data_IF_369169411641
#
_entry.id   IF_369169411641
#
_cell.length_a   1.000
_cell.length_b   1.000
_cell.length_c   1.000
_cell.angle_alpha   90.00
_cell.angle_beta   90.00
_cell.angle_gamma   90.00
#
_symmetry.space_group_name_H-M   'P 1'
#
loop_
_entity.id
_entity.type
_entity.pdbx_description
1 polymer ?
#
# COMPACT_ATOMS: atom_id res chain seq x y z
N UNK A 1 11.87 10.24 -27.78
CA UNK A 1 10.47 10.40 -27.03
C UNK A 1 10.94 11.26 -25.85
N UNK A 2 10.47 12.27 -25.61
CA UNK A 2 10.68 13.10 -24.30
C UNK A 2 9.89 12.49 -23.03
N UNK A 3 11.00 12.07 -22.48
CA UNK A 3 10.53 11.17 -21.07
C UNK A 3 9.48 12.11 -20.21
N UNK A 4 8.32 11.55 -20.35
CA UNK A 4 7.34 12.78 -19.74
C UNK A 4 7.83 12.67 -18.09
N UNK A 5 7.33 13.56 -17.46
CA UNK A 5 7.69 13.80 -16.22
C UNK A 5 6.66 13.07 -15.12
N UNK A 6 5.69 12.31 -15.90
CA UNK A 6 4.70 12.14 -15.36
C UNK A 6 5.58 10.44 -15.12
N UNK A 7 6.04 9.67 -16.10
CA UNK A 7 6.27 8.67 -16.60
C UNK A 7 8.03 8.12 -15.21
N UNK A 8 8.27 9.30 -15.00
CA UNK A 8 9.51 9.32 -13.66
C UNK A 8 8.86 9.37 -12.28
N UNK A 9 7.10 9.89 -12.25
CA UNK A 9 6.86 10.14 -11.21
C UNK A 9 5.84 8.49 -10.38
N UNK A 10 5.61 8.06 -11.82
CA UNK A 10 4.73 6.83 -11.47
C UNK A 10 5.91 5.39 -10.50
N UNK A 11 7.09 5.30 -10.40
CA UNK A 11 8.13 4.22 -9.94
C UNK A 11 8.06 5.28 -8.86
N UNK A 12 8.60 6.61 -8.80
CA UNK A 12 8.76 7.47 -7.47
C UNK A 12 7.90 7.73 -6.61
N UNK A 13 6.52 7.61 -6.43
CA UNK A 13 5.07 7.10 -5.77
C UNK A 13 5.40 5.97 -5.36
N UNK A 14 5.78 4.82 -5.70
CA UNK A 14 6.15 3.63 -4.63
C UNK A 14 6.98 4.14 -3.83
N UNK A 15 7.91 4.54 -4.16
CA UNK A 15 8.64 5.08 -3.04
C UNK A 15 8.50 6.00 -1.75
N UNK A 16 7.33 7.34 -2.39
CA UNK A 16 6.65 7.97 -1.30
C UNK A 16 5.78 7.06 -0.80
N UNK A 17 5.01 5.98 -1.26
CA UNK A 17 3.79 5.22 -0.70
C UNK A 17 4.70 4.22 0.52
N UNK A 18 5.48 3.78 0.16
CA UNK A 18 6.36 3.08 0.97
C UNK A 18 7.05 3.58 2.45
N UNK A 19 7.66 4.91 2.43
CA UNK A 19 7.77 5.85 3.28
C UNK A 19 6.47 6.24 4.25
N UNK A 20 5.56 6.54 3.56
CA UNK A 20 4.14 7.13 4.32
C UNK A 20 3.81 5.60 5.05
N UNK A 21 3.59 4.50 4.24
CA UNK A 21 3.80 2.98 4.88
C UNK A 21 3.89 2.95 6.37
N UNK A 22 5.65 2.97 6.14
CA UNK A 22 6.23 2.88 7.53
C UNK A 22 6.13 3.76 8.65
N UNK A 23 5.63 5.13 7.96
CA UNK A 23 5.69 6.02 8.81
C UNK A 23 3.80 5.77 9.57
N UNK A 24 3.12 5.08 8.80
CA UNK A 24 1.64 4.57 9.64
C UNK A 24 1.92 3.60 10.29
N UNK A 25 2.82 2.56 10.09
CA UNK A 25 2.93 1.11 10.92
C UNK A 25 3.47 1.99 12.57
N UNK A 26 4.20 2.88 12.53
CA UNK A 26 5.35 3.41 13.49
C UNK A 26 3.54 4.20 14.28
N UNK A 27 3.28 4.59 13.35
CA UNK A 27 1.97 5.91 14.34
C UNK A 27 0.94 4.69 14.53
N UNK A 28 0.55 3.87 14.29
CA UNK A 28 -0.71 2.75 14.73
C UNK A 28 -0.14 1.91 15.77
N UNK A 29 0.82 1.86 15.96
CA UNK A 29 1.46 0.52 16.71
C UNK A 29 1.09 0.61 17.82
N UNK A 30 0.46 1.39 18.28
CA UNK A 30 -0.50 1.28 19.77
C UNK A 30 -2.21 1.30 19.87
N UNK A 31 -2.61 1.33 18.72
CA UNK A 31 -4.10 0.92 18.47
C UNK A 31 -4.45 -0.15 19.14
N UNK A 32 -5.96 0.65 19.55
CA UNK A 32 -6.32 -0.78 20.71
C UNK A 32 -6.73 -1.63 19.85
N UNK A 33 -6.50 -2.94 20.25
CA UNK A 33 -6.62 -4.58 19.84
C UNK A 33 -8.38 -4.11 20.36
N UNK A 34 -8.54 -5.19 19.42
CA UNK A 34 -10.40 -5.97 19.05
C UNK A 34 -10.60 -6.24 20.37
N UNK A 35 -10.04 -6.97 21.62
CA UNK A 35 -10.17 -7.17 22.72
C UNK A 35 -10.11 -6.13 23.70
N UNK A 36 -9.78 -5.02 23.65
CA UNK A 36 -10.43 -3.74 24.17
C UNK A 36 -11.27 -3.57 24.92
N UNK A 37 -11.44 -3.15 26.42
CA UNK A 37 -12.40 -2.79 26.88
C UNK A 37 -13.17 -1.71 26.14
N UNK A 38 -14.36 -1.20 26.62
CA UNK A 38 -14.87 -0.19 25.53
C UNK A 38 -14.53 1.18 26.22
N UNK A 39 -14.29 1.40 27.16
CA UNK A 39 -13.79 2.85 27.76
C UNK A 39 -12.16 2.73 27.79
N UNK A 40 -11.18 1.71 26.95
CA UNK A 40 -10.25 1.99 27.06
C UNK A 40 -10.16 2.48 25.84
N UNK A 41 -10.77 1.53 24.63
CA UNK A 41 -10.76 1.96 23.85
C UNK A 41 -11.86 3.64 23.53
N UNK A 42 -11.76 3.86 23.87
CA UNK A 42 -12.98 5.38 23.64
C UNK A 42 -11.51 6.28 24.43
N UNK A 43 -11.03 5.84 25.66
CA UNK A 43 -10.26 6.98 26.27
C UNK A 43 -8.68 7.10 25.07
N UNK A 44 -8.37 5.99 24.56
CA UNK A 44 -7.38 5.98 23.44
C UNK A 44 -7.64 7.28 22.44
N UNK A 45 -8.90 6.93 21.56
CA UNK A 45 -9.49 7.78 20.70
C UNK A 45 -9.79 8.85 20.89
N UNK A 46 -9.82 9.32 22.06
CA UNK A 46 -9.89 11.02 22.32
C UNK A 46 -8.58 11.59 22.65
N UNK A 47 -7.70 10.69 23.20
CA UNK A 47 -6.33 11.19 23.96
C UNK A 47 -5.11 11.33 22.46
N UNK A 48 -5.50 10.55 21.63
CA UNK A 48 -4.83 10.45 20.18
C UNK A 48 -5.57 10.83 18.97
N UNK A 49 -7.04 12.15 19.26
CA UNK A 49 -7.66 12.26 18.31
C UNK A 49 -6.94 13.25 17.13
N UNK A 50 -5.81 13.76 18.02
CA UNK A 50 -5.17 14.92 16.94
C UNK A 50 -4.67 14.19 15.50
N UNK A 51 -3.76 12.64 16.60
CA UNK A 51 -3.05 11.96 15.29
C UNK A 51 -3.89 11.33 14.32
N UNK A 52 -4.98 11.00 15.04
CA UNK A 52 -5.91 10.18 14.18
C UNK A 52 -6.21 10.71 13.28
N UNK A 53 -6.76 12.40 13.41
CA UNK A 53 -7.33 12.88 12.45
C UNK A 53 -6.59 13.58 11.44
N UNK A 54 -4.80 12.93 11.33
CA UNK A 54 -4.14 13.95 10.91
C UNK A 54 -3.92 12.48 9.60
N UNK A 55 -3.61 11.34 10.36
CA UNK A 55 -3.95 9.96 9.69
C UNK A 55 -4.59 9.64 8.34
N UNK A 56 -6.50 10.21 9.44
CA UNK A 56 -7.21 9.81 8.13
C UNK A 56 -7.66 11.08 7.50
N UNK A 57 -6.97 12.28 7.32
CA UNK A 57 -7.62 12.90 6.46
C UNK A 57 -6.35 13.60 4.95
N UNK A 58 -4.87 13.14 6.05
CA UNK A 58 -3.54 13.05 5.00
C UNK A 58 -3.12 12.47 4.31
N UNK A 59 -2.23 11.58 5.88
CA UNK A 59 -1.69 10.14 5.28
C UNK A 59 -2.63 9.02 4.10
N UNK A 60 -3.84 8.80 5.14
CA UNK A 60 -4.20 7.73 4.37
C UNK A 60 -4.80 8.04 2.42
N UNK A 61 -5.45 9.38 1.80
CA UNK A 61 -5.79 9.44 1.00
C UNK A 61 -4.68 9.65 -0.02
N UNK A 62 -3.60 10.21 0.88
CA UNK A 62 -2.06 10.40 0.13
C UNK A 62 -1.26 9.16 -0.64
N UNK A 63 -1.62 8.04 0.26
CA UNK A 63 -1.30 6.67 0.29
C UNK A 63 -2.14 6.11 -0.53
N UNK A 64 -3.84 6.12 -0.86
CA UNK A 64 -4.57 5.40 -1.74
C UNK A 64 -4.19 6.45 -3.18
N UNK A 65 -4.01 7.31 -3.27
CA UNK A 65 -3.19 8.45 -4.53
C UNK A 65 -2.43 7.75 -5.03
N UNK A 66 -1.21 7.47 -4.07
CA UNK A 66 0.28 7.25 -4.27
C UNK A 66 0.23 5.90 -5.22
N UNK A 67 -0.89 5.04 -4.69
CA UNK A 67 -0.93 3.63 -5.00
C UNK A 67 -1.46 3.38 -6.39
N UNK A 68 -2.15 4.02 -6.55
CA UNK A 68 -2.70 4.16 -7.84
C UNK A 68 -2.07 4.34 -9.15
N UNK A 69 -0.92 5.24 -8.79
CA UNK A 69 0.10 6.04 -9.91
C UNK A 69 1.05 4.70 -9.62
N UNK A 70 1.52 4.50 -8.61
CA UNK A 70 2.61 3.05 -8.50
C UNK A 70 2.33 1.49 -9.24
N UNK A 71 0.82 1.62 -9.38
CA UNK A 71 0.11 0.52 -9.53
C UNK A 71 0.25 0.40 -11.11
N UNK A 72 -0.14 1.93 -11.71
CA UNK A 72 -0.37 2.02 -13.22
C UNK A 72 1.05 2.24 -14.00
N UNK A 73 2.50 2.18 -12.79
CA UNK A 73 3.89 2.33 -13.64
C UNK A 73 3.65 0.66 -13.58
N UNK A 74 3.46 -0.09 -12.40
CA UNK A 74 3.77 -1.88 -12.44
C UNK A 74 3.09 -2.48 -13.77
N UNK A 75 1.68 -1.77 -14.32
CA UNK A 75 0.69 -2.12 -15.50
C UNK A 75 1.63 -2.37 -16.52
N UNK A 76 2.16 -0.87 -16.94
CA UNK A 76 3.02 -0.35 -17.76
C UNK A 76 4.02 -1.39 -18.13
N UNK A 77 5.29 -1.61 -17.45
CA UNK A 77 5.89 -2.48 -17.45
C UNK A 77 5.39 -3.62 -17.61
N UNK A 78 4.97 -4.56 -16.94
CA UNK A 78 4.50 -5.63 -17.09
C UNK A 78 3.95 -6.04 -18.63
N UNK A 79 3.33 -5.14 -18.90
CA UNK A 79 2.75 -5.29 -20.57
C UNK A 79 3.58 -4.60 -21.30
N UNK A 80 4.82 -4.61 -21.02
CA UNK A 80 5.99 -3.86 -22.13
C UNK A 80 6.66 -5.34 -22.67
N UNK A 81 6.25 -5.67 -23.88
CA UNK A 81 7.46 -6.76 -24.55
C UNK A 81 5.99 -7.92 -24.88
N UNK A 82 4.77 -7.38 -25.20
CA UNK A 82 3.95 -8.47 -26.44
C UNK A 82 3.86 -9.91 -25.57
N UNK A 83 3.17 -9.30 -24.64
CA UNK A 83 2.33 -11.20 -24.35
C UNK A 83 1.27 -10.90 -23.21
N UNK A 84 0.00 -10.63 -23.60
CA UNK A 84 -1.41 -10.35 -22.86
C UNK A 84 -1.55 -11.01 -21.83
N UNK A 85 -0.82 -11.75 -20.47
CA UNK A 85 -0.63 -12.52 -19.40
C UNK A 85 -1.65 -11.89 -18.56
N UNK A 86 -2.20 -11.17 -18.56
CA UNK A 86 -3.10 -10.51 -17.47
C UNK A 86 -2.51 -10.10 -16.34
N UNK A 87 -1.04 -10.52 -15.91
CA UNK A 87 -0.25 -9.95 -14.93
C UNK A 87 -0.64 -8.55 -14.77
N UNK A 88 -0.14 -7.76 -15.58
CA UNK A 88 -0.52 -5.96 -15.15
C UNK A 88 -1.89 -5.44 -14.69
N UNK A 89 -2.68 -6.15 -15.52
CA UNK A 89 -4.26 -5.99 -15.24
C UNK A 89 -4.56 -6.87 -13.66
N UNK A 90 -3.79 -7.33 -13.16
CA UNK A 90 -3.94 -8.31 -12.13
C UNK A 90 -3.19 -7.52 -11.12
N UNK A 91 -1.87 -6.69 -11.17
CA UNK A 91 -1.12 -5.82 -10.52
C UNK A 91 -1.82 -4.51 -10.07
N UNK A 92 -2.26 -4.11 -11.42
CA UNK A 92 -3.01 -2.65 -11.13
C UNK A 92 -4.54 -3.04 -10.33
N UNK A 93 -5.12 -3.82 -10.63
CA UNK A 93 -6.04 -4.31 -9.80
C UNK A 93 -6.74 -4.46 -8.33
N UNK A 94 -4.82 -5.28 -8.07
CA UNK A 94 -4.71 -5.14 -6.60
C UNK A 94 -4.73 -4.07 -6.27
N UNK A 95 -3.32 -2.72 -6.66
CA UNK A 95 -2.91 -1.82 -6.66
C UNK A 95 -4.48 -0.76 -6.04
N UNK A 96 -5.34 -0.66 -6.90
CA UNK A 96 -6.46 -0.28 -7.14
C UNK A 96 -7.76 -0.47 -5.70
N UNK A 97 -7.21 -2.28 -5.55
CA UNK A 97 -8.11 -2.33 -4.23
C UNK A 97 -7.68 -1.89 -2.58
N UNK A 98 -6.24 -1.91 -3.06
CA UNK A 98 -5.20 -1.67 -2.12
C UNK A 98 -5.47 -0.09 -2.04
N UNK A 99 -5.81 1.02 -2.77
CA UNK A 99 -5.90 2.42 -2.30
C UNK A 99 -7.18 2.00 -1.93
N UNK A 100 -8.73 1.73 -2.58
CA UNK A 100 -9.59 1.92 -2.06
C UNK A 100 -10.02 1.13 -0.72
N UNK A 101 -8.85 0.45 0.25
CA UNK A 101 -9.29 -0.10 1.28
C UNK A 101 -8.63 0.95 2.03
N UNK A 102 -7.17 2.02 2.02
CA UNK A 102 -6.64 2.98 2.15
C UNK A 102 -7.73 4.23 2.25
N UNK A 103 -8.57 4.33 1.29
CA UNK A 103 -9.62 5.54 1.43
C UNK A 103 -11.04 4.87 3.03
N UNK A 104 -11.19 3.41 2.86
CA UNK A 104 -12.47 3.26 3.42
C UNK A 104 -11.84 3.55 5.39
N UNK A 105 -10.41 2.86 5.23
CA UNK A 105 -9.76 2.71 6.48
C UNK A 105 -9.75 4.64 7.59
N UNK A 106 -9.16 5.33 6.30
CA UNK A 106 -9.15 6.76 6.36
C UNK A 106 -10.85 7.45 6.80
N UNK A 107 -11.37 6.57 6.30
CA UNK A 107 -13.11 7.00 6.68
C UNK A 107 -13.58 6.44 7.84
N UNK A 108 -13.03 5.18 8.39
CA UNK A 108 -13.48 4.53 9.73
C UNK A 108 -12.51 5.52 10.95
N UNK A 109 -11.57 6.33 10.22
CA UNK A 109 -10.40 6.88 10.91
C UNK A 109 -11.03 8.05 11.69
N UNK A 110 -11.49 8.98 10.48
CA UNK A 110 -12.05 9.94 10.65
C UNK A 110 -13.55 9.83 11.02
N UNK A 111 -14.37 8.95 11.38
CA UNK A 111 -15.81 8.71 12.08
C UNK A 111 -15.50 8.13 13.57
N UNK A 112 -14.65 7.40 13.80
CA UNK A 112 -13.93 7.28 15.07
C UNK A 112 -13.37 8.40 16.13
N UNK A 113 -12.36 8.91 15.49
CA UNK A 113 -11.99 10.70 15.83
C UNK A 113 -12.93 11.26 16.25
N UNK A 114 -14.36 11.54 15.17
CA UNK A 114 -15.34 12.34 15.50
C UNK A 114 -16.47 11.89 16.51
N UNK A 115 -16.75 10.75 16.32
CA UNK A 115 -17.48 9.30 17.18
C UNK A 115 -17.07 10.15 18.94
N UNK A 116 -15.64 9.55 18.91
CA UNK A 116 -14.95 10.42 20.22
C UNK A 116 -15.08 11.55 20.57
N UNK A 117 -14.55 12.58 20.00
CA UNK A 117 -14.96 14.04 19.99
C UNK A 117 -16.25 14.32 20.59
N UNK A 118 -17.69 13.64 19.85
CA UNK A 118 -18.92 14.22 20.69
C UNK A 118 -19.33 13.21 22.08
N UNK A 119 -18.37 12.27 22.38
CA UNK A 119 -18.65 11.07 23.51
C UNK A 119 -19.52 10.10 23.15
N UNK A 120 -19.48 9.63 22.23
CA UNK A 120 -20.14 8.31 21.51
C UNK A 120 -19.56 6.78 21.47
N UNK A 121 -19.24 6.47 22.42
CA UNK A 121 -18.72 5.70 23.20
C UNK A 121 -19.08 4.36 22.59
N UNK A 122 -20.19 3.81 22.02
CA UNK A 122 -20.37 2.92 21.30
C UNK A 122 -20.08 3.04 19.72
N UNK A 123 -20.51 4.11 19.48
CA UNK A 123 -20.26 4.24 18.17
C UNK A 123 -18.42 3.67 17.79
N UNK A 124 -18.07 4.73 18.60
CA UNK A 124 -16.20 4.28 18.35
C UNK A 124 -16.05 2.35 18.77
N UNK A 125 -16.84 2.03 19.58
CA UNK A 125 -15.94 0.46 19.81
C UNK A 125 -16.91 -0.29 18.64
N UNK A 126 -17.93 0.32 18.12
CA UNK A 126 -18.35 -0.54 16.76
C UNK A 126 -17.53 -0.39 15.56
N UNK A 127 -17.11 1.02 15.21
CA UNK A 127 -16.33 1.22 14.56
C UNK A 127 -14.87 0.15 14.47
N UNK A 128 -14.05 0.92 15.69
CA UNK A 128 -12.91 -0.20 16.14
C UNK A 128 -13.04 -1.08 16.07
N UNK A 129 -14.04 -2.05 15.95
CA UNK A 129 -14.02 -3.53 16.51
C UNK A 129 -14.17 -3.87 14.40
N UNK A 130 -14.87 -3.10 13.77
CA UNK A 130 -14.77 -3.07 12.14
C UNK A 130 -13.51 -2.74 11.90
N UNK A 131 -13.00 -1.66 12.20
CA UNK A 131 -11.49 -1.51 11.69
C UNK A 131 -10.58 -2.77 11.91
N UNK A 132 -10.63 -3.39 12.94
CA UNK A 132 -9.81 -4.59 13.83
C UNK A 132 -9.50 -5.62 12.37
N UNK A 133 -10.52 -5.84 11.76
CA UNK A 133 -10.75 -6.37 10.63
C UNK A 133 -10.27 -6.39 8.75
N UNK A 134 -9.75 -4.75 9.08
CA UNK A 134 -9.63 -4.66 7.48
C UNK A 134 -8.28 -5.54 6.57
N UNK A 135 -7.29 -5.75 7.82
CA UNK A 135 -6.25 -6.98 7.22
C UNK A 135 -7.22 -7.80 6.39
N UNK A 136 -8.07 -8.36 6.28
CA UNK A 136 -8.45 -9.42 5.17
C UNK A 136 -8.28 -8.46 3.77
N UNK A 137 -8.97 -7.42 3.87
CA UNK A 137 -8.88 -6.51 2.56
C UNK A 137 -7.18 -6.03 2.27
N UNK A 138 -6.72 -5.51 3.08
CA UNK A 138 -5.44 -5.27 2.91
C UNK A 138 -4.37 -6.92 2.40
N UNK A 139 -4.86 -7.97 2.84
CA UNK A 139 -3.96 -8.74 2.31
C UNK A 139 -4.53 -9.81 1.15
N UNK A 140 -5.78 -9.41 1.08
CA UNK A 140 -6.11 -9.68 -0.62
C UNK A 140 -5.55 -8.66 -1.59
N UNK A 141 -5.61 -7.21 -1.39
CA UNK A 141 -5.22 -6.67 -2.16
C UNK A 141 -3.65 -6.54 -2.78
N UNK A 142 -2.76 -6.28 -1.80
CA UNK A 142 -1.11 -6.70 -1.41
C UNK A 142 -0.80 -8.09 -2.32
N UNK A 143 -1.69 -9.41 -2.08
CA UNK A 143 -0.96 -10.32 -2.11
C UNK A 143 -1.49 -10.45 -3.89
N UNK A 144 -2.68 -9.97 -4.79
CA UNK A 144 -3.00 -10.25 -5.56
C UNK A 144 -1.87 -8.77 -6.61
N UNK A 145 -1.77 -7.52 -6.05
CA UNK A 145 -0.78 -7.06 -6.57
C UNK A 145 0.99 -7.75 -6.63
N UNK A 146 1.44 -8.23 -5.35
CA UNK A 146 2.90 -8.89 -5.38
C UNK A 146 2.85 -9.92 -6.21
N UNK A 147 2.12 -11.47 -6.10
CA UNK A 147 1.83 -12.67 -6.71
C UNK A 147 2.14 -11.77 -8.49
N UNK A 148 1.08 -10.84 -8.71
CA UNK A 148 1.25 -10.59 -10.38
C UNK A 148 2.10 -9.75 -11.02
N UNK A 149 2.81 -9.01 -10.06
CA UNK A 149 4.17 -8.58 -10.53
C UNK A 149 5.22 -9.08 -10.16
N UNK A 150 5.17 -10.21 -9.35
CA UNK A 150 6.53 -11.27 -9.06
C UNK A 150 6.50 -12.28 -10.22
N UNK A 151 5.35 -12.91 -10.90
CA UNK A 151 4.82 -14.02 -11.94
C UNK A 151 5.45 -12.94 -13.10
N UNK A 152 4.72 -12.14 -13.16
CA UNK A 152 5.32 -11.19 -14.44
C UNK A 152 6.49 -10.88 -14.39
N UNK A 153 7.59 -10.09 -14.05
CA UNK A 153 8.64 -9.89 -13.65
C UNK A 153 9.59 -11.40 -13.70
N UNK A 154 9.64 -12.58 -13.35
CA UNK A 154 9.42 -13.89 -13.74
C UNK A 154 10.09 -13.81 -15.57
N UNK A 155 8.82 -13.58 -16.13
CA UNK A 155 8.77 -13.37 -17.40
C UNK A 155 9.35 -13.02 -18.79
N UNK A 156 8.76 -11.01 -17.86
CA UNK A 156 9.88 -10.18 -18.64
C UNK A 156 11.19 -9.47 -18.53
N UNK A 157 11.83 -9.95 -17.72
CA UNK A 157 12.61 -9.80 -16.82
C UNK A 157 12.41 -8.51 -16.52
N UNK A 158 11.61 -7.70 -15.98
CA UNK A 158 11.19 -6.45 -15.69
C UNK A 158 12.29 -5.73 -13.88
N UNK A 159 12.13 -7.10 -13.25
CA UNK A 159 13.05 -7.13 -12.26
C UNK A 159 14.26 -8.31 -11.60
N UNK A 160 14.96 -8.29 -11.32
CA UNK A 160 16.17 -9.01 -11.18
C UNK A 160 15.83 -10.49 -10.55
N UNK A 161 15.91 -11.65 -10.80
CA UNK A 161 15.15 -13.15 -10.23
C UNK A 161 14.95 -13.39 -8.97
N UNK A 162 16.30 -12.59 -8.18
CA UNK A 162 15.97 -13.11 -6.57
C UNK A 162 15.02 -11.91 -6.22
N UNK A 163 14.68 -10.59 -6.91
CA UNK A 163 13.70 -9.52 -5.91
C UNK A 163 12.22 -9.87 -6.58
N UNK A 164 11.99 -10.95 -7.92
CA UNK A 164 10.78 -11.27 -8.55
C UNK A 164 10.59 -12.49 -7.43
N UNK A 165 11.56 -13.15 -7.04
CA UNK A 165 11.22 -14.51 -6.19
C UNK A 165 10.38 -13.93 -4.81
N UNK A 166 11.64 -13.01 -3.92
CA UNK A 166 10.93 -12.16 -2.92
C UNK A 166 9.68 -11.76 -3.08
N UNK A 167 9.40 -10.89 -4.22
CA UNK A 167 7.66 -10.44 -4.29
C UNK A 167 7.26 -11.29 -4.08
N UNK A 168 6.73 -12.38 -4.86
CA UNK A 168 6.19 -13.70 -4.88
C UNK A 168 6.27 -14.29 -3.44
N UNK A 169 7.16 -14.31 -2.59
CA UNK A 169 7.46 -14.81 -1.44
C UNK A 169 6.37 -14.26 -0.09
N UNK A 170 6.62 -12.99 -0.17
CA UNK A 170 5.71 -11.83 0.28
C UNK A 170 4.63 -11.49 -0.18
N UNK A 171 3.83 -11.41 -1.01
CA UNK A 171 2.51 -11.64 -1.68
C UNK A 171 2.10 -13.21 -1.56
N UNK A 172 2.81 -14.08 -1.40
CA UNK A 172 2.13 -15.41 -0.73
C UNK A 172 1.43 -15.67 0.61
N UNK A 173 2.91 -14.88 1.38
CA UNK A 173 3.21 -14.96 2.68
C UNK A 173 1.55 -14.11 3.30
N UNK A 174 1.38 -13.16 2.80
CA UNK A 174 -0.44 -12.56 2.87
C UNK A 174 -1.30 -13.23 2.50
N UNK A 175 -1.33 -14.01 2.22
CA UNK A 175 -2.46 -15.26 1.92
C UNK A 175 -2.49 -16.63 3.59
N UNK A 176 -1.51 -16.32 3.89
CA UNK A 176 -1.53 -17.69 5.26
C UNK A 176 -1.66 -16.93 6.68
N UNK A 177 -1.18 -17.38 7.93
CA UNK A 177 -1.17 -17.00 9.00
C UNK A 177 0.19 -16.25 9.19
N UNK A 178 1.29 -16.46 8.06
CA UNK A 178 2.59 -15.57 8.87
C UNK A 178 2.54 -14.52 7.62
N UNK A 179 1.01 -13.86 7.60
CA UNK A 179 1.00 -12.37 6.45
C UNK A 179 1.51 -11.43 6.95
N UNK A 180 1.74 -11.42 8.79
CA UNK A 180 1.98 -10.35 9.32
C UNK A 180 3.24 -10.23 8.72
N UNK A 181 4.36 -11.19 9.07
CA UNK A 181 6.09 -10.71 8.43
C UNK A 181 5.49 -10.27 6.68
N UNK A 182 4.74 -10.36 6.05
CA UNK A 182 4.38 -10.25 4.86
C UNK A 182 4.10 -8.76 4.78
N UNK A 183 3.29 -8.44 5.44
CA UNK A 183 2.81 -6.80 5.80
C UNK A 183 3.63 -5.85 6.32
N UNK A 184 4.49 -6.28 7.13
CA UNK A 184 5.98 -5.09 7.26
C UNK A 184 6.74 -5.36 6.23
N UNK A 185 7.03 -6.37 5.31
CA UNK A 185 7.95 -6.21 4.59
C UNK A 185 7.44 -5.54 3.12
N UNK A 186 6.38 -5.48 3.13
CA UNK A 186 5.43 -4.09 2.09
C UNK A 186 6.00 -2.97 1.99
N UNK A 187 6.37 -2.11 3.10
CA UNK A 187 6.82 -0.63 2.83
C UNK A 187 8.15 -0.61 2.24
N UNK A 188 9.35 -1.93 2.56
CA UNK A 188 10.24 -1.96 2.14
C UNK A 188 10.41 -2.69 0.63
N UNK A 189 9.90 -3.32 0.41
CA UNK A 189 9.28 -3.74 -0.80
C UNK A 189 8.74 -2.80 -2.13
N UNK A 190 7.89 -1.74 -1.37
CA UNK A 190 7.83 -0.93 -2.43
C UNK A 190 8.76 0.83 -1.84
N UNK A 191 9.70 0.49 -1.49
CA UNK A 191 10.37 1.53 -1.97
C UNK A 191 11.67 0.86 -2.28
N UNK A 192 11.95 -0.19 -2.63
CA UNK A 192 12.99 -1.08 -3.15
C UNK A 192 12.69 -1.18 -4.54
N UNK A 193 11.30 -1.83 -4.63
CA UNK A 193 10.72 -1.81 -6.50
C UNK A 193 10.51 -0.14 -7.39
N UNK A 194 10.34 0.74 -6.39
CA UNK A 194 9.87 2.08 -6.88
C UNK A 194 11.38 2.73 -7.50
N UNK A 195 12.63 2.38 -6.37
CA UNK A 195 13.90 2.62 -6.57
C UNK A 195 14.73 1.99 -7.78
N UNK A 196 14.15 0.53 -8.20
CA UNK A 196 14.91 -0.24 -9.55
C UNK A 196 13.89 0.16 -10.50
N UNK A 197 12.84 0.92 -10.21
CA UNK A 197 11.50 0.64 -11.69
C UNK A 197 12.01 2.39 -11.95
N UNK A 198 12.47 3.69 -11.32
CA UNK A 198 12.78 4.54 -11.32
C UNK A 198 14.66 4.95 -12.05
N UNK A 199 15.14 3.70 -11.57
CA UNK A 199 16.58 3.62 -12.08
C UNK A 199 16.47 3.54 -13.51
N UNK A 200 15.58 2.58 -14.27
CA UNK A 200 15.36 1.76 -15.11
C UNK A 200 14.91 2.75 -16.66
N UNK A 201 13.74 4.15 -15.55
CA UNK A 201 13.56 5.13 -16.73
C UNK A 201 14.56 5.90 -16.96
N UNK A 202 15.63 6.02 -16.10
CA UNK A 202 16.43 7.76 -16.57
C UNK A 202 17.98 6.58 -17.76
N UNK A 203 17.51 5.37 -17.52
CA UNK A 203 19.13 4.77 -18.95
C UNK A 203 18.26 5.02 -19.88
N UNK A 204 16.93 4.87 -20.54
CA UNK A 204 16.18 4.50 -21.82
C UNK A 204 16.08 6.32 -22.26
N UNK A 205 16.80 7.56 -21.48
CA UNK A 205 16.77 8.91 -21.61
C UNK A 205 17.58 9.90 -22.14
N UNK A 206 19.29 8.96 -21.98
CA UNK A 206 20.11 9.68 -22.23
C UNK A 206 20.73 8.97 -23.70
N UNK A 207 20.75 9.83 -24.59
CA UNK A 207 21.14 10.04 -26.34
C UNK A 207 22.75 9.53 -26.37
N UNK A 208 22.62 8.62 -27.35
CA UNK A 208 23.83 7.99 -27.42
C UNK A 208 24.55 9.00 -28.08
N UNK A 209 25.48 10.03 -27.49
CA UNK A 209 26.73 10.15 -27.99
C UNK A 209 27.94 9.51 -28.66
N UNK A 210 27.53 9.01 -30.14
CA UNK A 210 28.29 8.58 -30.43
C UNK A 210 29.39 9.94 -30.68
#
# INVERSE_FOLDING_TARGET
MESNRFDRFLPLAGVLAGLLFLTGLILLRNDPPSESAVAETFAYWQDNRGQHQIIALLLTPLMAFLLLFFGTGLRRRLEHGGGGSGHGMVAFGGALLAAVTFALVGMLEAAMTNAAHEGERQAVYTLNQLHSYDWLGWNAAFAAMLLATGLGACRNRMLPTSLSWATIVIGASLLTPVGFFGFILLPVWLIVVGLWLSRGTEREGEPVTG
#
